data_IF_195546715037
#
_entry.id   IF_195546715037
#
_cell.length_a   1.000
_cell.length_b   1.000
_cell.length_c   1.000
_cell.angle_alpha   90.00
_cell.angle_beta   90.00
_cell.angle_gamma   90.00
#
_symmetry.space_group_name_H-M   'P 1'
#
loop_
_entity.id
_entity.type
_entity.pdbx_description
1 polymer ?
#
# COMPACT_ATOMS: atom_id res chain seq x y z
N UNK A 1 67.37 28.64 -29.96
CA UNK A 1 67.27 27.72 -28.46
C UNK A 1 66.04 28.17 -27.95
N UNK A 2 65.36 27.15 -27.94
CA UNK A 2 63.57 26.76 -26.80
C UNK A 2 63.56 26.92 -26.05
N UNK A 3 63.03 27.26 -25.29
CA UNK A 3 62.68 27.12 -23.45
C UNK A 3 60.94 27.37 -23.88
N UNK A 4 60.11 26.28 -23.82
CA UNK A 4 59.50 25.87 -22.69
C UNK A 4 58.35 26.24 -22.43
N UNK A 5 56.71 26.38 -23.14
CA UNK A 5 55.36 26.75 -22.60
C UNK A 5 54.94 25.95 -21.41
N UNK A 6 55.04 25.87 -20.45
CA UNK A 6 54.15 24.73 -19.43
C UNK A 6 52.36 25.20 -19.25
N UNK A 7 52.23 24.40 -19.78
CA UNK A 7 50.41 24.45 -19.74
C UNK A 7 50.59 23.73 -18.88
N UNK A 8 49.44 24.27 -18.05
CA UNK A 8 49.22 23.88 -16.73
C UNK A 8 47.63 23.07 -16.77
N UNK A 9 47.66 22.12 -17.58
CA UNK A 9 45.96 21.69 -17.51
C UNK A 9 45.52 21.21 -16.37
N UNK A 10 44.99 22.26 -15.89
CA UNK A 10 43.55 21.97 -14.38
C UNK A 10 42.25 21.19 -15.01
N UNK A 11 42.87 20.30 -14.37
CA UNK A 11 41.92 19.54 -14.39
C UNK A 11 40.36 19.79 -13.92
N UNK A 12 39.71 20.10 -14.05
CA UNK A 12 38.51 20.61 -13.38
C UNK A 12 37.90 19.71 -12.97
N UNK A 13 37.89 18.63 -11.75
CA UNK A 13 37.00 17.21 -11.38
C UNK A 13 35.66 17.85 -11.24
N UNK A 14 34.85 17.82 -11.64
CA UNK A 14 33.14 18.08 -11.60
C UNK A 14 33.14 17.26 -10.07
N UNK A 15 32.71 18.84 -9.06
CA UNK A 15 32.27 18.00 -7.78
C UNK A 15 30.75 17.80 -8.38
N UNK A 16 30.90 16.24 -7.97
CA UNK A 16 29.20 15.49 -7.77
C UNK A 16 28.98 16.53 -6.26
N UNK A 17 28.23 17.79 -6.44
CA UNK A 17 27.90 17.99 -5.32
C UNK A 17 26.56 16.93 -4.81
N UNK A 18 26.76 16.20 -3.99
CA UNK A 18 25.91 15.21 -3.49
C UNK A 18 25.24 15.89 -2.32
N UNK A 19 24.18 16.45 -2.67
CA UNK A 19 22.92 16.46 -1.78
C UNK A 19 22.79 15.88 -0.53
N UNK A 20 22.93 16.78 0.67
CA UNK A 20 23.08 15.63 1.80
C UNK A 20 21.60 15.10 1.42
N UNK A 21 22.23 13.55 1.95
CA UNK A 21 21.09 12.67 2.00
C UNK A 21 20.23 12.98 2.97
N UNK A 22 18.56 13.21 3.32
CA UNK A 22 17.80 13.86 4.43
C UNK A 22 18.29 12.69 5.30
N UNK A 23 17.88 12.84 6.43
CA UNK A 23 17.92 11.84 7.86
C UNK A 23 16.32 11.54 7.97
N UNK A 24 16.61 10.16 7.31
CA UNK A 24 15.29 9.46 7.78
C UNK A 24 15.27 8.09 8.58
N UNK A 25 16.12 8.51 9.49
CA UNK A 25 16.08 7.64 11.05
C UNK A 25 15.15 8.32 11.92
N UNK A 26 13.91 7.15 12.89
CA UNK A 26 13.50 7.81 13.36
C UNK A 26 13.80 7.42 15.00
N UNK A 27 13.67 8.28 15.70
CA UNK A 27 13.67 8.04 17.10
C UNK A 27 12.84 8.70 18.02
N UNK A 28 11.51 8.01 17.96
CA UNK A 28 10.40 8.39 19.10
C UNK A 28 10.94 9.19 20.78
N UNK A 29 10.28 10.12 21.15
CA UNK A 29 10.53 10.06 22.09
C UNK A 29 9.72 9.34 23.59
N UNK A 30 10.47 9.03 24.42
CA UNK A 30 9.85 8.37 25.29
C UNK A 30 8.49 8.07 25.74
N UNK A 31 7.94 9.42 25.85
CA UNK A 31 6.71 9.56 26.11
C UNK A 31 5.38 9.59 24.80
N UNK A 32 5.88 8.94 23.73
CA UNK A 32 5.50 9.16 22.57
C UNK A 32 3.94 7.91 22.75
N UNK A 33 2.88 8.77 22.17
CA UNK A 33 1.32 8.25 22.02
C UNK A 33 1.86 7.06 20.52
N UNK A 34 0.84 6.08 20.45
CA UNK A 34 1.74 4.90 20.18
C UNK A 34 0.18 4.48 19.61
N UNK A 35 0.13 3.85 18.06
CA UNK A 35 -0.79 3.33 17.53
C UNK A 35 -1.09 1.72 17.50
N UNK A 36 -1.61 1.12 18.16
CA UNK A 36 -1.26 -0.36 18.17
C UNK A 36 -2.16 -1.39 17.08
N UNK A 37 -1.58 -1.98 16.60
CA UNK A 37 -2.05 -2.38 14.92
C UNK A 37 -2.20 -4.32 15.47
N UNK A 38 -3.50 -4.99 14.68
CA UNK A 38 -3.31 -5.98 15.01
C UNK A 38 -4.24 -6.35 13.42
N UNK A 39 -3.41 -7.27 13.00
CA UNK A 39 -4.28 -7.96 11.70
C UNK A 39 -4.40 -9.50 11.86
N UNK A 40 -5.54 -10.11 11.75
CA UNK A 40 -6.15 -11.43 11.86
C UNK A 40 -6.59 -11.47 10.45
N UNK A 41 -5.39 -12.47 10.24
CA UNK A 41 -5.36 -13.49 8.53
C UNK A 41 -6.34 -14.62 8.29
N UNK A 42 -7.18 -14.85 7.53
CA UNK A 42 -7.69 -15.50 7.21
C UNK A 42 -7.03 -17.07 6.60
N UNK A 43 -7.21 -18.01 6.61
CA UNK A 43 -6.63 -19.42 5.55
C UNK A 43 -6.16 -18.93 4.71
N UNK A 44 -4.99 -19.53 4.42
CA UNK A 44 -4.12 -18.92 2.83
C UNK A 44 -3.91 -17.99 2.36
N UNK A 45 -3.99 -16.68 3.66
CA UNK A 45 -3.35 -15.31 3.52
C UNK A 45 -2.28 -15.03 4.70
N UNK A 46 -1.67 -14.11 3.95
CA UNK A 46 -0.65 -13.67 5.04
C UNK A 46 -0.78 -12.04 4.86
N UNK A 47 -0.85 -11.04 6.45
CA UNK A 47 -0.32 -9.90 5.86
C UNK A 47 0.66 -9.30 5.46
N UNK A 48 0.71 -8.34 4.54
CA UNK A 48 1.96 -7.88 4.20
C UNK A 48 2.67 -7.03 5.02
N UNK A 49 3.77 -6.68 4.79
CA UNK A 49 4.76 -5.55 5.79
C UNK A 49 3.93 -4.31 5.52
N UNK A 50 3.27 -3.41 6.89
CA UNK A 50 2.89 -2.77 6.99
C UNK A 50 3.79 -1.49 6.88
N UNK A 51 2.74 -0.23 5.97
CA UNK A 51 3.67 0.88 5.70
C UNK A 51 3.02 2.26 6.39
N UNK A 52 4.18 2.69 6.99
CA UNK A 52 3.88 4.09 7.99
C UNK A 52 4.35 4.81 7.04
N UNK A 53 3.76 6.08 6.82
CA UNK A 53 4.46 7.11 6.03
C UNK A 53 4.67 8.20 7.14
N UNK A 54 5.44 8.64 7.36
CA UNK A 54 6.02 10.00 8.07
C UNK A 54 5.90 11.15 7.11
N UNK A 55 5.67 12.24 7.71
CA UNK A 55 5.77 13.76 6.95
C UNK A 55 6.50 14.36 7.74
N UNK A 56 7.43 15.11 7.67
CA UNK A 56 8.70 16.19 8.41
C UNK A 56 8.33 18.08 7.83
N UNK A 57 7.73 19.07 8.91
CA UNK A 57 7.73 20.07 8.74
C UNK A 57 9.03 20.99 8.83
N UNK A 58 10.37 20.36 9.17
CA UNK A 58 11.49 20.48 9.22
C UNK A 58 12.63 20.54 8.31
N UNK A 59 12.52 18.68 7.82
CA UNK A 59 13.15 18.20 6.62
C UNK A 59 11.93 18.23 5.23
N UNK A 60 12.41 19.75 5.16
CA UNK A 60 11.09 19.93 3.62
C UNK A 60 12.18 19.67 2.16
N UNK A 61 11.35 18.87 1.78
CA UNK A 61 11.55 18.59 0.16
C UNK A 61 11.27 19.57 -0.74
N UNK A 62 12.58 20.10 -1.98
CA UNK A 62 12.79 20.83 -2.89
C UNK A 62 11.80 20.65 -4.06
N UNK A 63 11.54 20.96 -4.59
CA UNK A 63 10.86 20.42 -5.87
C UNK A 63 10.76 21.36 -7.13
N UNK A 64 11.05 21.30 -7.95
CA UNK A 64 11.12 22.45 -9.20
C UNK A 64 10.01 22.41 -9.89
N UNK A 65 9.39 23.34 -10.43
CA UNK A 65 8.13 23.82 -11.55
C UNK A 65 8.66 23.45 -12.80
N UNK A 66 7.64 23.39 -13.49
CA UNK A 66 7.66 23.30 -14.75
C UNK A 66 8.32 24.90 -15.49
N UNK A 67 7.99 26.08 -14.22
CA UNK A 67 8.77 27.28 -14.84
C UNK A 67 10.16 27.78 -14.28
N UNK A 68 10.85 26.30 -13.91
CA UNK A 68 11.93 26.59 -12.55
C UNK A 68 11.77 27.21 -11.46
N UNK A 69 10.31 27.67 -10.96
CA UNK A 69 10.32 28.12 -9.69
C UNK A 69 10.52 26.71 -8.52
N UNK A 70 11.11 27.30 -7.54
CA UNK A 70 11.25 25.88 -6.60
C UNK A 70 10.44 26.70 -5.57
N UNK A 71 10.02 25.11 -4.73
CA UNK A 71 9.39 25.37 -3.41
C UNK A 71 9.41 24.61 -2.67
N UNK A 72 8.79 24.83 -1.58
CA UNK A 72 9.42 23.40 -0.73
C UNK A 72 8.09 22.95 0.04
N UNK A 73 7.67 21.60 0.03
CA UNK A 73 6.77 20.64 0.51
C UNK A 73 7.51 20.01 2.03
N UNK A 74 6.76 19.42 2.76
CA UNK A 74 6.60 18.91 3.90
C UNK A 74 7.36 17.34 3.37
N UNK A 75 8.82 17.20 3.66
CA UNK A 75 9.64 15.68 3.25
C UNK A 75 8.52 14.20 3.86
N UNK A 76 8.79 13.36 3.15
CA UNK A 76 8.50 12.44 3.82
C UNK A 76 9.16 11.21 3.71
N UNK A 77 8.91 9.82 4.53
CA UNK A 77 9.44 9.11 5.33
C UNK A 77 8.72 8.24 5.20
N UNK A 78 8.72 6.77 4.14
CA UNK A 78 8.12 5.79 4.08
C UNK A 78 8.84 4.46 4.83
N UNK A 79 8.19 3.97 5.93
CA UNK A 79 8.73 2.46 6.57
C UNK A 79 7.67 1.86 6.23
N UNK A 80 8.72 0.50 5.99
CA UNK A 80 7.90 -0.65 5.53
C UNK A 80 8.64 -1.64 7.09
N UNK A 81 7.18 -1.88 7.99
CA UNK A 81 7.49 -2.87 8.81
C UNK A 81 7.04 -4.13 8.73
N UNK A 82 7.90 -4.84 8.67
CA UNK A 82 8.44 -6.47 8.99
C UNK A 82 6.75 -7.15 9.87
N UNK A 83 5.66 -7.82 9.85
CA UNK A 83 4.91 -8.02 10.17
C UNK A 83 4.83 -9.50 10.81
N UNK A 84 5.13 -9.94 12.15
CA UNK A 84 5.01 -11.51 12.07
C UNK A 84 4.55 -12.14 12.38
N UNK A 85 3.36 -13.02 12.83
CA UNK A 85 2.43 -13.91 13.37
C UNK A 85 2.64 -14.60 14.65
N UNK A 86 1.50 -14.62 15.07
CA UNK A 86 1.68 -15.27 16.60
C UNK A 86 1.96 -16.92 15.96
N UNK A 87 2.27 -17.71 17.02
CA UNK A 87 2.69 -18.97 16.96
C UNK A 87 1.53 -20.19 16.22
N UNK A 88 0.60 -19.25 16.12
CA UNK A 88 -0.84 -19.68 15.05
C UNK A 88 -0.77 -19.55 13.67
N UNK A 89 -0.02 -18.69 13.20
CA UNK A 89 0.48 -18.10 12.01
C UNK A 89 -0.80 -17.27 11.66
N UNK A 90 -1.23 -16.54 12.45
CA UNK A 90 -2.68 -15.95 12.75
C UNK A 90 -2.97 -14.64 12.49
N UNK A 91 -2.52 -13.89 14.01
CA UNK A 91 -2.55 -12.96 14.00
C UNK A 91 -1.15 -12.09 14.42
N UNK A 92 -0.97 -10.92 13.71
CA UNK A 92 -0.05 -10.15 13.40
C UNK A 92 -0.47 -8.95 14.46
N UNK A 93 0.98 -8.54 14.95
CA UNK A 93 0.99 -7.28 15.83
C UNK A 93 2.45 -6.35 15.39
N UNK A 94 1.98 -5.30 15.94
CA UNK A 94 3.13 -3.97 15.45
C UNK A 94 2.62 -2.49 15.90
N UNK A 95 3.82 -1.70 16.85
CA UNK A 95 3.16 -0.72 17.61
C UNK A 95 3.92 0.75 16.49
N UNK A 96 3.01 1.77 16.07
CA UNK A 96 3.90 2.47 15.03
C UNK A 96 3.76 4.39 15.86
N UNK A 97 4.75 4.32 16.03
CA UNK A 97 4.76 6.40 16.90
C UNK A 97 3.58 7.29 16.36
N UNK A 98 2.85 8.06 16.72
CA UNK A 98 2.31 9.02 16.13
C UNK A 98 3.60 10.05 16.17
N UNK A 99 4.43 10.58 16.79
CA UNK A 99 5.73 10.99 16.91
C UNK A 99 6.47 9.87 16.60
N UNK A 100 7.32 10.15 15.55
CA UNK A 100 8.61 9.48 15.02
C UNK A 100 9.87 10.49 15.30
N UNK A 101 9.60 11.44 15.87
CA UNK A 101 10.86 12.22 16.42
C UNK A 101 12.51 12.35 15.25
N UNK A 102 13.09 11.96 16.06
CA UNK A 102 14.63 11.75 15.13
C UNK A 102 14.90 13.60 14.85
N UNK A 103 16.16 13.92 14.15
CA UNK A 103 16.53 14.85 13.38
C UNK A 103 15.16 15.82 12.50
N UNK A 104 14.47 15.22 12.06
CA UNK A 104 13.18 15.64 11.30
C UNK A 104 12.37 15.95 11.67
N UNK A 105 12.09 15.32 12.72
CA UNK A 105 10.81 15.82 13.95
C UNK A 105 9.56 14.97 12.94
N UNK A 106 9.77 13.70 12.23
CA UNK A 106 9.36 12.78 11.87
C UNK A 106 7.52 12.74 12.48
N UNK A 107 6.33 13.37 12.04
CA UNK A 107 5.28 12.88 12.12
C UNK A 107 4.55 12.08 11.68
N UNK A 108 3.85 10.99 12.35
CA UNK A 108 3.04 10.19 11.51
C UNK A 108 2.10 10.68 10.48
N UNK A 109 1.61 10.22 9.24
CA UNK A 109 1.20 10.81 8.34
C UNK A 109 -0.23 9.59 8.06
N UNK A 110 0.20 8.44 7.71
CA UNK A 110 -0.42 7.46 7.00
C UNK A 110 -0.23 6.00 7.59
N UNK A 111 -0.88 4.74 7.56
CA UNK A 111 -0.62 3.54 8.04
C UNK A 111 -1.33 2.89 6.24
N UNK A 112 -0.97 2.00 5.90
CA UNK A 112 -1.62 1.19 5.03
C UNK A 112 -1.30 -0.54 5.50
N UNK A 113 -1.95 -0.75 6.18
CA UNK A 113 -1.79 -2.24 5.72
C UNK A 113 -3.11 -3.29 5.72
N UNK A 114 -3.03 -4.72 5.55
CA UNK A 114 -3.87 -5.48 5.05
C UNK A 114 -3.22 -7.03 4.61
N UNK A 115 -4.09 -8.28 4.04
CA UNK A 115 -3.66 -8.92 3.68
C UNK A 115 -3.48 -9.36 2.06
N UNK A 116 -3.06 -10.33 1.76
CA UNK A 116 -2.87 -11.37 0.62
C UNK A 116 -2.59 -12.31 0.81
N UNK A 117 -3.32 -13.21 -0.63
CA UNK A 117 -2.99 -14.54 -0.73
C UNK A 117 -1.46 -14.80 0.03
N UNK A 118 -1.18 -16.25 0.55
CA UNK A 118 -0.24 -16.21 0.89
C UNK A 118 0.47 -17.67 0.16
N UNK A 119 -0.58 -17.95 -0.74
CA UNK A 119 -0.31 -18.99 -1.53
C UNK A 119 -1.68 -19.64 -2.93
N UNK A 120 -1.37 -19.92 -3.97
CA UNK A 120 -2.72 -19.80 -4.91
C UNK A 120 -3.27 -21.19 -5.10
N UNK A 121 -2.27 -22.20 -5.17
CA UNK A 121 -2.31 -23.23 -5.40
C UNK A 121 -3.46 -24.36 -4.96
N UNK A 122 -3.86 -24.03 -3.96
CA UNK A 122 -5.28 -24.42 -3.74
C UNK A 122 -6.47 -24.22 -3.64
N UNK A 123 -6.27 -22.94 -4.67
CA UNK A 123 -7.45 -22.59 -5.61
C UNK A 123 -7.08 -22.92 -7.01
N UNK A 124 -6.26 -22.48 -7.27
CA UNK A 124 -6.00 -22.51 -8.74
C UNK A 124 -4.24 -22.53 -8.86
N UNK A 125 -3.53 -23.85 -9.85
CA UNK A 125 -2.68 -23.94 -10.37
C UNK A 125 -2.06 -23.06 -11.15
N UNK A 126 -0.47 -22.40 -11.41
CA UNK A 126 0.07 -21.76 -11.35
C UNK A 126 -0.13 -20.52 -12.16
N UNK A 127 -0.78 -19.77 -10.71
CA UNK A 127 -1.17 -18.46 -10.50
C UNK A 127 -0.65 -17.89 -9.85
N UNK A 128 -0.32 -16.48 -10.01
CA UNK A 128 0.55 -15.41 -9.52
C UNK A 128 -0.41 -15.12 -7.96
N UNK A 129 0.28 -14.90 -7.23
CA UNK A 129 -0.09 -13.60 -6.16
C UNK A 129 -0.64 -12.28 -6.48
N UNK A 130 -1.73 -11.58 -6.66
CA UNK A 130 -2.09 -10.57 -7.15
C UNK A 130 -2.38 -9.42 -6.15
N UNK A 131 -3.34 -8.78 -6.28
CA UNK A 131 -3.72 -7.78 -5.55
C UNK A 131 -4.28 -7.88 -3.78
N UNK A 132 -3.70 -7.25 -3.03
CA UNK A 132 -3.70 -7.05 -1.87
C UNK A 132 -4.96 -6.28 -1.47
N UNK A 133 -5.57 -6.47 -0.47
CA UNK A 133 -6.62 -5.67 0.59
C UNK A 133 -6.23 -4.90 2.03
N UNK A 134 -7.26 -4.42 2.34
CA UNK A 134 -7.16 -3.77 3.53
C UNK A 134 -7.36 -2.49 3.34
N UNK A 135 -6.85 -1.48 4.99
CA UNK A 135 -7.63 -0.17 5.02
C UNK A 135 -5.99 0.85 5.26
N UNK A 136 -6.35 1.78 5.03
CA UNK A 136 -5.94 2.89 4.91
C UNK A 136 -5.96 4.42 5.86
N UNK A 137 -5.02 4.56 6.78
CA UNK A 137 -5.43 5.47 7.99
C UNK A 137 -4.42 6.25 7.77
N UNK A 138 -5.51 7.49 7.49
CA UNK A 138 -4.83 9.20 7.40
C UNK A 138 -4.67 9.51 8.81
N UNK A 139 -3.67 9.86 9.66
CA UNK A 139 -3.37 10.65 10.48
C UNK A 139 -3.18 12.26 10.43
N UNK A 140 -2.98 13.01 8.94
CA UNK A 140 -3.37 14.51 8.72
C UNK A 140 -3.47 14.38 7.24
N UNK A 141 -4.19 15.70 7.50
CA UNK A 141 -5.43 15.95 6.60
C UNK A 141 -4.32 15.92 5.09
N UNK A 142 -3.08 15.98 5.19
CA UNK A 142 -1.90 16.00 3.59
C UNK A 142 -2.44 14.66 2.74
N UNK A 143 -2.41 13.37 3.97
CA UNK A 143 -2.46 12.39 3.47
C UNK A 143 -3.75 11.54 2.99
N UNK A 144 -4.69 12.25 3.66
CA UNK A 144 -6.37 12.39 3.49
C UNK A 144 -5.89 12.71 1.47
N UNK A 145 -5.81 13.55 0.88
CA UNK A 145 -5.64 14.50 0.03
C UNK A 145 -6.93 15.01 -0.17
N UNK A 146 -7.48 15.61 0.59
CA UNK A 146 -9.26 16.19 0.98
C UNK A 146 -10.37 15.14 -0.02
N UNK A 147 -9.83 13.73 0.10
CA UNK A 147 -10.78 12.51 -0.12
C UNK A 147 -11.75 12.16 0.68
N UNK A 148 -13.08 11.28 0.29
CA UNK A 148 -13.95 11.04 1.36
C UNK A 148 -12.97 10.05 2.40
N UNK A 149 -12.56 10.59 3.43
CA UNK A 149 -12.25 9.29 4.34
C UNK A 149 -12.74 9.12 5.61
N UNK A 150 -13.23 8.38 6.24
CA UNK A 150 -14.59 8.08 7.56
C UNK A 150 -13.84 8.45 8.11
N UNK A 151 -14.02 9.23 9.43
CA UNK A 151 -13.61 9.79 10.83
C UNK A 151 -13.77 8.39 11.63
N UNK A 152 -12.76 8.31 12.38
CA UNK A 152 -12.45 7.46 13.64
C UNK A 152 -11.52 7.87 14.24
N UNK A 153 -12.00 7.59 16.02
CA UNK A 153 -11.31 8.22 17.05
C UNK A 153 -10.69 7.45 17.96
N UNK A 154 -9.51 7.06 18.16
CA UNK A 154 -8.27 6.40 18.99
C UNK A 154 -8.67 4.66 18.37
N UNK A 155 -9.94 4.33 18.01
CA UNK A 155 -9.92 2.63 17.92
C UNK A 155 -10.80 2.59 16.63
N UNK A 156 -10.20 1.87 15.78
CA UNK A 156 -10.87 1.27 14.21
C UNK A 156 -10.67 -0.03 14.59
N UNK A 157 -11.87 -0.66 14.68
CA UNK A 157 -11.95 -1.91 13.74
C UNK A 157 -13.24 -1.96 12.59
N UNK A 158 -11.85 -2.43 11.51
CA UNK A 158 -12.83 -3.03 10.21
C UNK A 158 -12.63 -4.53 10.27
N UNK A 159 -14.15 -4.79 9.85
CA UNK A 159 -14.09 -6.54 9.18
C UNK A 159 -14.73 -5.95 7.87
N UNK A 160 -14.03 -6.63 6.77
CA UNK A 160 -15.31 -7.38 5.51
C UNK A 160 -14.88 -8.07 4.90
N UNK A 161 -15.84 -8.99 3.71
CA UNK A 161 -15.47 -10.04 3.27
C UNK A 161 -14.89 -10.06 2.02
N UNK A 162 -13.72 -10.61 1.86
CA UNK A 162 -13.26 -10.03 0.44
C UNK A 162 -13.41 -11.81 -0.41
N UNK A 163 -13.39 -11.67 -1.27
CA UNK A 163 -13.72 -13.07 -2.73
C UNK A 163 -12.42 -13.02 -3.53
N UNK A 164 -12.21 -14.14 -3.88
CA UNK A 164 -11.05 -14.48 -4.77
C UNK A 164 -11.60 -14.47 -6.04
N UNK A 165 -10.26 -13.56 -6.82
CA UNK A 165 -10.62 -13.10 -8.03
C UNK A 165 -9.43 -13.33 -9.11
N UNK A 166 -9.77 -14.30 -9.71
CA UNK A 166 -9.08 -14.73 -10.79
C UNK A 166 -9.02 -13.88 -12.10
N UNK A 167 -7.55 -13.58 -12.86
CA UNK A 167 -7.35 -13.19 -13.91
C UNK A 167 -6.49 -14.13 -14.58
N UNK A 168 -6.91 -13.47 -16.20
CA UNK A 168 -6.00 -14.83 -17.15
C UNK A 168 -6.01 -13.37 -18.11
N UNK A 169 -4.74 -13.20 -18.53
CA UNK A 169 -4.00 -12.34 -19.80
C UNK A 169 -3.26 -13.71 -20.44
N UNK A 170 -3.18 -13.03 -21.55
CA UNK A 170 -3.24 -14.14 -23.05
C UNK A 170 -2.25 -13.12 -24.22
N UNK A 171 -2.84 -11.93 -23.99
CA UNK A 171 -1.89 -11.54 -25.50
C UNK A 171 -0.46 -10.88 -25.52
N UNK A 172 0.07 -10.74 -24.10
CA UNK A 172 1.58 -10.73 -24.15
C UNK A 172 2.23 -11.90 -23.36
N UNK A 173 1.53 -13.35 -23.73
CA UNK A 173 1.84 -14.83 -22.80
C UNK A 173 0.88 -15.03 -22.02
N UNK A 174 0.76 -15.89 -21.62
CA UNK A 174 -0.58 -16.76 -20.62
C UNK A 174 0.02 -16.31 -19.04
N UNK A 175 -0.70 -15.52 -18.39
CA UNK A 175 -0.84 -15.21 -16.70
C UNK A 175 -1.91 -15.50 -16.31
N UNK A 176 -1.59 -16.05 -15.09
CA UNK A 176 -2.75 -15.98 -14.12
C UNK A 176 -2.46 -15.43 -12.84
N UNK A 177 -3.23 -14.29 -12.31
CA UNK A 177 -3.24 -13.66 -11.05
C UNK A 177 -4.72 -14.45 -10.05
N UNK A 178 -3.77 -14.64 -8.88
CA UNK A 178 -5.08 -14.83 -8.13
C UNK A 178 -4.91 -13.49 -7.14
N UNK A 179 -6.54 -12.87 -7.02
CA UNK A 179 -6.02 -11.77 -6.04
C UNK A 179 -7.42 -12.21 -5.20
N UNK A 180 -6.97 -10.89 -3.54
CA UNK A 180 -8.28 -10.49 -2.96
C UNK A 180 -9.22 -9.38 -3.47
N UNK A 181 -10.33 -9.88 -3.82
CA UNK A 181 -11.52 -8.88 -4.54
C UNK A 181 -12.34 -8.06 -3.16
N UNK A 182 -12.89 -7.06 -2.98
CA UNK A 182 -13.67 -6.67 -2.13
C UNK A 182 -14.59 -5.06 -2.25
N UNK A 183 -15.01 -4.53 -1.79
CA UNK A 183 -15.97 -3.30 -2.27
C UNK A 183 -14.78 -2.21 -2.48
N UNK A 184 -13.91 -2.08 -1.77
CA UNK A 184 -12.30 -1.35 -2.26
C UNK A 184 -11.50 -2.25 -2.20
N UNK A 185 -9.98 -2.13 -2.88
CA UNK A 185 -8.89 -2.66 -2.05
C UNK A 185 -8.45 -2.27 -1.18
N UNK A 186 -8.22 -1.22 -0.80
CA UNK A 186 -7.84 -0.04 0.68
C UNK A 186 -9.33 1.08 1.14
N UNK A 187 -9.56 0.49 2.43
CA UNK A 187 -10.58 1.59 2.70
C UNK A 187 -9.98 2.18 3.34
N UNK A 188 -10.77 3.87 2.97
CA UNK A 188 -9.44 5.02 3.44
C UNK A 188 -10.76 5.51 4.87
N UNK A 189 -9.48 5.81 6.41
CA UNK A 189 -10.22 6.27 7.49
C UNK A 189 -9.20 7.12 7.77
N UNK A 190 -9.96 8.09 8.59
CA UNK A 190 -9.12 9.16 8.71
C UNK A 190 -9.23 9.18 10.35
N UNK A 191 -8.13 9.08 10.75
CA UNK A 191 -8.26 8.76 12.31
C UNK A 191 -7.51 10.02 13.44
N UNK A 192 -8.72 10.28 14.27
CA UNK A 192 -7.81 11.34 14.66
C UNK A 192 -7.80 10.50 16.81
N UNK A 193 -6.31 10.79 17.42
CA UNK A 193 -5.67 10.34 18.38
C UNK A 193 -6.02 11.45 19.43
N UNK A 194 -6.80 11.53 21.15
CA UNK A 194 -7.06 12.19 22.20
C UNK A 194 -5.47 12.35 22.74
N UNK A 195 -5.19 13.33 23.05
CA UNK A 195 -3.69 13.94 23.67
C UNK A 195 -3.53 12.75 24.80
N UNK A 196 -2.36 12.50 24.74
CA UNK A 196 -2.43 11.40 25.96
C UNK A 196 -2.70 9.27 26.01
N UNK A 197 -3.32 9.87 24.82
CA UNK A 197 -4.46 8.11 24.32
C UNK A 197 -3.59 7.06 23.53
N UNK A 198 -3.34 6.15 23.57
CA UNK A 198 -2.71 5.61 21.97
C UNK A 198 -4.04 5.29 21.17
N UNK A 199 -3.83 4.88 19.78
CA UNK A 199 -4.51 4.85 18.59
C UNK A 199 -4.64 3.20 18.72
N UNK A 200 -5.57 2.63 17.91
CA UNK A 200 -5.61 0.97 17.91
C UNK A 200 -6.23 0.47 16.66
N UNK A 201 -5.63 -0.01 15.71
CA UNK A 201 -5.89 -0.46 14.41
C UNK A 201 -6.42 -1.99 14.10
N UNK A 202 -7.03 -2.54 14.29
CA UNK A 202 -8.08 -3.99 14.13
C UNK A 202 -8.67 -4.31 12.87
N UNK A 203 -8.10 -5.37 11.61
CA UNK A 203 -8.24 -5.42 10.85
C UNK A 203 -8.56 -6.93 11.22
N UNK A 204 -10.16 -7.11 11.10
CA UNK A 204 -10.50 -8.83 10.83
C UNK A 204 -11.24 -9.27 9.51
N UNK A 205 -10.15 -9.29 8.53
CA UNK A 205 -10.94 -9.62 7.05
C UNK A 205 -11.31 -11.17 7.02
N UNK A 206 -12.74 -11.70 6.43
CA UNK A 206 -12.81 -12.66 6.13
C UNK A 206 -12.73 -12.92 4.54
N UNK A 207 -12.20 -14.28 4.00
CA UNK A 207 -12.45 -14.49 2.74
C UNK A 207 -13.34 -15.67 2.43
N UNK A 208 -13.89 -15.75 1.76
CA UNK A 208 -15.48 -16.57 1.00
C UNK A 208 -14.86 -17.38 0.15
N UNK A 209 -14.31 -18.42 -0.62
CA UNK A 209 -13.67 -18.94 -1.35
C UNK A 209 -14.59 -19.52 -2.18
N UNK A 210 -15.56 -19.99 -1.41
CA UNK A 210 -16.97 -20.25 -2.24
C UNK A 210 -17.21 -19.37 -3.37
N UNK A 211 -16.87 -18.37 -3.39
CA UNK A 211 -17.46 -17.21 -4.39
C UNK A 211 -16.38 -16.35 -5.09
N UNK A 212 -15.82 -17.50 -6.16
CA UNK A 212 -14.55 -17.37 -6.86
C UNK A 212 -15.34 -16.64 -8.30
N UNK A 213 -14.58 -15.24 -8.66
CA UNK A 213 -14.82 -14.74 -10.01
C UNK A 213 -13.65 -14.98 -10.72
N UNK A 214 -13.90 -15.10 -12.25
CA UNK A 214 -13.16 -15.39 -13.12
C UNK A 214 -13.04 -14.46 -14.06
N UNK A 215 -11.75 -13.07 -14.85
CA UNK A 215 -11.89 -12.43 -15.87
C UNK A 215 -10.90 -13.60 -16.36
N UNK A 216 -11.52 -13.36 -17.64
CA UNK A 216 -10.50 -14.39 -19.10
C UNK A 216 -10.47 -13.15 -20.23
N UNK A 217 -9.24 -12.86 -19.85
CA UNK A 217 -9.12 -12.02 -20.96
C UNK A 217 -9.49 -12.51 -21.99
N UNK A 218 -9.04 -11.44 -23.41
CA UNK A 218 -8.88 -11.67 -24.94
C UNK A 218 -7.78 -12.48 -25.35
N UNK A 219 -7.78 -13.63 -26.20
CA UNK A 219 -7.13 -14.59 -26.86
C UNK A 219 -6.15 -13.66 -27.71
N UNK A 220 -6.87 -12.93 -28.64
CA UNK A 220 -6.27 -12.09 -30.08
C UNK A 220 -6.82 -10.84 -29.79
N UNK A 221 -6.22 -9.76 -30.77
CA UNK A 221 -6.85 -8.64 -31.05
C UNK A 221 -7.83 -8.38 -32.23
N UNK A 222 -9.19 -8.69 -32.19
CA UNK A 222 -9.75 -8.13 -33.23
C UNK A 222 -11.47 -7.16 -32.96
N UNK A 223 -12.25 -7.03 -33.65
CA UNK A 223 -13.14 -6.38 -33.51
C UNK A 223 -14.34 -6.96 -32.89
N UNK A 224 -14.65 -6.65 -31.79
CA UNK A 224 -16.07 -7.61 -31.30
C UNK A 224 -14.94 -8.44 -30.09
N UNK A 225 -14.05 -8.96 -30.29
CA UNK A 225 -13.37 -9.42 -29.13
C UNK A 225 -13.52 -9.06 -27.66
N UNK A 226 -14.00 -9.19 -26.40
CA UNK A 226 -14.55 -8.63 -25.40
C UNK A 226 -14.11 -10.39 -24.24
N UNK A 227 -13.34 -9.55 -23.27
CA UNK A 227 -12.86 -10.26 -22.10
C UNK A 227 -14.06 -11.08 -21.60
N UNK A 228 -14.32 -11.99 -21.27
CA UNK A 228 -15.38 -12.51 -20.34
C UNK A 228 -15.65 -13.03 -18.36
N UNK A 229 -16.34 -12.56 -17.97
CA UNK A 229 -16.49 -12.31 -16.37
C UNK A 229 -17.78 -13.53 -15.95
N UNK A 230 -16.81 -14.67 -15.32
CA UNK A 230 -17.55 -15.84 -14.97
C UNK A 230 -17.61 -15.40 -13.76
N UNK A 231 -18.84 -15.87 -12.87
CA UNK A 231 -19.37 -15.38 -11.44
C UNK A 231 -19.20 -16.94 -11.16
N UNK A 232 -19.92 -17.26 -9.56
CA UNK A 232 -19.86 -18.30 -9.16
C UNK A 232 -21.41 -18.93 -9.51
N UNK A 233 -22.50 -18.35 -9.60
CA UNK A 233 -23.37 -18.99 -10.31
C UNK A 233 -23.45 -19.53 -12.07
N UNK A 234 -22.18 -19.24 -12.90
CA UNK A 234 -22.43 -20.00 -13.94
C UNK A 234 -22.08 -18.55 -14.78
N UNK A 235 -23.03 -17.47 -14.07
CA UNK A 235 -23.19 -16.29 -15.49
C UNK A 235 -21.87 -15.70 -15.75
N UNK A 236 -22.30 -15.01 -17.07
CA UNK A 236 -21.22 -14.25 -18.16
C UNK A 236 -21.51 -13.16 -18.17
N UNK A 237 -20.62 -11.99 -18.05
CA UNK A 237 -20.86 -10.46 -18.10
C UNK A 237 -19.59 -10.48 -19.47
N UNK A 238 -19.63 -10.07 -20.38
CA UNK A 238 -18.73 -9.88 -21.40
C UNK A 238 -18.60 -8.35 -21.24
N UNK A 239 -16.76 -7.70 -21.78
CA UNK A 239 -16.30 -6.76 -21.83
C UNK A 239 -16.07 -5.76 -20.68
N UNK A 240 -16.36 -6.48 -19.29
CA UNK A 240 -16.44 -5.86 -17.58
C UNK A 240 -14.79 -6.35 -17.43
N UNK A 241 -14.48 -5.49 -17.08
CA UNK A 241 -12.75 -5.17 -16.41
C UNK A 241 -12.64 -5.66 -15.04
N UNK A 242 -13.82 -5.42 -14.28
CA UNK A 242 -13.81 -5.51 -12.68
C UNK A 242 -15.15 -6.44 -12.59
N UNK A 243 -14.85 -7.51 -11.30
CA UNK A 243 -16.07 -7.64 -11.04
C UNK A 243 -16.64 -6.93 -10.20
N UNK A 244 -18.47 -7.03 -10.11
CA UNK A 244 -19.51 -6.71 -9.40
C UNK A 244 -19.40 -7.09 -7.94
N UNK A 245 -19.52 -5.91 -7.29
CA UNK A 245 -19.18 -6.50 -5.63
C UNK A 245 -20.38 -7.06 -5.04
N UNK A 246 -21.27 -5.72 -5.11
CA UNK A 246 -22.95 -6.24 -4.89
C UNK A 246 -23.53 -8.05 -5.55
N UNK A 247 -23.22 -8.13 -6.47
CA UNK A 247 -23.67 -9.26 -7.49
C UNK A 247 -22.56 -10.61 -6.00
N UNK A 248 -21.76 -10.39 -6.04
CA UNK A 248 -21.07 -11.58 -4.90
C UNK A 248 -21.25 -11.51 -3.79
N UNK A 249 -21.81 -10.23 -3.35
CA UNK A 249 -21.73 -10.41 -1.96
C UNK A 249 -23.61 -10.74 -1.69
N UNK A 250 -24.10 -10.77 -2.52
CA UNK A 250 -25.86 -10.82 -2.43
C UNK A 250 -26.02 -11.92 -3.23
N UNK A 251 -24.75 -13.24 -3.92
CA UNK A 251 -24.76 -14.84 -4.04
C UNK A 251 -25.17 -15.31 -2.40
N UNK A 252 -25.95 -16.43 -2.79
CA UNK A 252 -26.29 -17.44 -1.66
C UNK A 252 -24.81 -18.91 -2.07
#
# INVERSE_FOLDING_TARGET
>A
MKFINWLMLFSIAPLAACAPKRDLTLSPPEQTQWVDIEVVAPPNTTAFPLNALYRSSVCLLEDIHADMTKYKSRGYNPVHMALQPDAAGRVYRQRVALDGGGPCEWKLSMITLGIEYSRTDHLVKDAEIGTAVGVKVAFDNEASNNGYYAPVRNELIYSSVYYPYIRESYLDGFERILSLYGKKSFMPYRMTIDTRKNGKITFLPKVDEKKIVKLVGIKKMGAGEKSKMIYPDGSVVLGKTSPDYEKLKNMK
#
